data_IF_915374683959
#
_entry.id   IF_915374683959
#
_cell.length_a   1.000
_cell.length_b   1.000
_cell.length_c   1.000
_cell.angle_alpha   90.00
_cell.angle_beta   90.00
_cell.angle_gamma   90.00
#
_symmetry.space_group_name_H-M   'P 1'
#
loop_
_entity.id
_entity.type
_entity.pdbx_description
1 polymer ?
#
# COMPACT_ATOMS: atom_id res chain seq x y z
N UNK A 1 -28.08 3.03 28.58
CA UNK A 1 -26.54 2.71 28.35
C UNK A 1 -26.73 2.10 26.78
N UNK A 2 -26.31 2.46 25.89
CA UNK A 2 -25.86 1.69 24.65
C UNK A 2 -24.73 0.75 25.13
N UNK A 3 -24.81 -0.91 24.76
CA UNK A 3 -23.61 -1.40 25.11
C UNK A 3 -22.66 -1.30 23.62
N UNK A 4 -21.77 0.02 23.42
CA UNK A 4 -20.82 -0.07 22.51
C UNK A 4 -20.49 -1.26 22.38
N UNK A 5 -20.63 -2.70 21.60
CA UNK A 5 -20.25 -3.66 20.78
C UNK A 5 -18.68 -3.28 20.62
N UNK A 6 -17.26 -3.68 21.56
CA UNK A 6 -15.94 -3.20 20.95
C UNK A 6 -15.97 -4.01 19.45
N UNK A 7 -15.69 -2.93 18.38
CA UNK A 7 -15.50 -3.28 17.40
C UNK A 7 -14.91 -4.87 17.37
N UNK A 8 -15.54 -6.31 16.68
CA UNK A 8 -14.93 -7.10 16.50
C UNK A 8 -13.58 -6.95 15.36
N UNK A 9 -12.62 -7.08 15.66
CA UNK A 9 -11.05 -7.06 14.39
C UNK A 9 -10.48 -8.69 14.55
N UNK A 10 -11.44 -9.29 13.36
CA UNK A 10 -11.19 -10.97 13.21
C UNK A 10 -9.52 -10.33 12.42
N UNK A 11 -8.48 -10.22 12.82
CA UNK A 11 -7.57 -10.02 12.84
C UNK A 11 -7.11 -11.32 11.78
N UNK A 12 -6.80 -11.65 10.93
CA UNK A 12 -5.59 -13.03 10.88
C UNK A 12 -4.19 -12.85 10.38
N UNK A 13 -3.31 -12.80 10.95
CA UNK A 13 -2.52 -12.45 11.71
C UNK A 13 -1.35 -13.07 10.31
N UNK A 14 -1.71 -14.45 9.73
CA UNK A 14 -0.94 -15.75 9.59
C UNK A 14 -1.09 -14.61 8.15
N UNK A 15 -2.42 -14.34 7.13
CA UNK A 15 -2.83 -13.70 6.05
C UNK A 15 -2.26 -12.97 5.67
N UNK A 16 -1.88 -12.05 6.84
CA UNK A 16 -1.45 -10.61 6.90
C UNK A 16 -0.27 -10.87 6.39
N UNK A 17 0.87 -11.93 7.11
CA UNK A 17 2.47 -12.11 7.08
C UNK A 17 2.70 -12.71 5.85
N UNK A 18 1.71 -13.36 5.25
CA UNK A 18 1.85 -14.06 4.18
C UNK A 18 1.62 -13.15 2.74
N UNK A 19 0.82 -12.14 3.32
CA UNK A 19 0.93 -10.77 1.84
C UNK A 19 2.11 -9.68 2.39
N UNK A 20 2.39 -9.64 3.32
CA UNK A 20 3.91 -9.29 3.31
C UNK A 20 4.95 -9.81 2.93
N UNK A 21 5.08 -11.16 3.25
CA UNK A 21 6.08 -12.21 2.55
C UNK A 21 5.70 -12.13 1.36
N UNK A 22 4.60 -12.28 0.69
CA UNK A 22 4.56 -11.88 -1.16
C UNK A 22 5.00 -10.56 -1.27
N UNK A 23 4.58 -10.10 -0.89
CA UNK A 23 5.28 -8.58 -1.26
C UNK A 23 6.84 -8.49 -1.26
N UNK A 24 7.44 -9.09 -0.01
CA UNK A 24 8.91 -8.92 0.12
C UNK A 24 9.72 -9.60 -0.66
N UNK A 25 9.16 -10.77 -1.31
CA UNK A 25 10.17 -11.50 -2.41
C UNK A 25 9.56 -11.09 -3.80
N UNK A 26 8.56 -10.29 -3.94
CA UNK A 26 8.07 -9.86 -5.26
C UNK A 26 9.20 -8.29 -5.78
N UNK A 27 9.40 -7.79 -4.25
CA UNK A 27 10.39 -6.63 -3.86
C UNK A 27 11.79 -7.10 -4.11
N UNK A 28 12.19 -8.36 -3.69
CA UNK A 28 13.61 -8.03 -3.86
C UNK A 28 13.92 -8.98 -5.22
N UNK A 29 12.96 -9.75 -6.26
CA UNK A 29 12.95 -10.06 -7.54
C UNK A 29 13.11 -9.06 -8.31
N UNK A 30 12.62 -8.33 -7.43
CA UNK A 30 12.55 -6.81 -8.50
C UNK A 30 13.80 -5.87 -8.33
N UNK A 31 14.18 -5.60 -7.32
CA UNK A 31 15.46 -5.22 -6.30
C UNK A 31 16.66 -5.76 -7.58
N UNK A 32 16.98 -6.92 -7.49
CA UNK A 32 17.67 -7.85 -7.72
C UNK A 32 18.30 -7.65 -9.23
N UNK A 33 17.49 -7.48 -9.79
CA UNK A 33 17.21 -6.86 -11.55
C UNK A 33 18.30 -5.49 -11.32
N UNK A 34 17.93 -4.78 -10.48
CA UNK A 34 18.50 -2.81 -10.70
C UNK A 34 19.47 -2.78 -9.04
N UNK A 35 19.76 -4.07 -9.06
CA UNK A 35 20.68 -3.88 -7.55
C UNK A 35 22.19 -3.45 -7.97
N UNK A 36 22.67 -4.28 -9.06
CA UNK A 36 23.84 -3.78 -10.05
C UNK A 36 24.14 -2.31 -9.52
N UNK A 37 23.38 -1.77 -9.05
CA UNK A 37 23.46 0.18 -8.94
C UNK A 37 22.88 0.43 -7.55
N UNK A 38 22.35 -0.39 -6.62
CA UNK A 38 22.06 0.26 -5.31
C UNK A 38 22.56 -1.13 -4.67
N UNK A 39 22.75 -0.24 -3.53
CA UNK A 39 23.13 -1.15 -2.16
C UNK A 39 22.71 -0.28 -0.78
N UNK A 40 21.48 -0.54 -0.64
CA UNK A 40 20.44 -0.42 0.72
C UNK A 40 19.75 -1.91 1.17
N UNK A 41 19.88 -1.98 2.54
CA UNK A 41 19.38 -3.17 2.85
C UNK A 41 17.89 -2.58 4.20
N UNK A 42 16.69 -2.95 3.33
CA UNK A 42 16.23 -3.00 4.49
C UNK A 42 16.32 -3.60 5.44
N UNK A 43 16.24 -3.15 6.96
CA UNK A 43 16.54 -3.56 8.06
C UNK A 43 15.56 -4.41 8.64
N UNK A 44 15.50 -5.67 9.30
CA UNK A 44 14.18 -6.26 10.19
C UNK A 44 13.57 -5.20 11.08
N UNK A 45 14.13 -4.69 11.59
CA UNK A 45 13.83 -3.39 12.02
C UNK A 45 13.13 -2.28 11.20
N UNK A 46 13.18 -1.65 9.95
CA UNK A 46 12.56 -1.04 9.63
C UNK A 46 11.29 -1.17 9.08
N UNK A 47 11.54 -2.84 8.34
CA UNK A 47 10.17 -3.89 8.08
C UNK A 47 9.16 -3.78 9.41
N UNK A 48 9.15 -4.13 10.32
CA UNK A 48 8.83 -4.53 11.70
C UNK A 48 7.89 -3.40 12.09
N UNK A 49 8.42 -1.79 12.30
CA UNK A 49 8.01 -0.85 12.11
C UNK A 49 6.80 -0.21 11.34
N UNK A 50 7.10 -1.31 9.57
CA UNK A 50 6.10 -0.15 8.93
C UNK A 50 4.51 -1.68 9.20
N UNK A 51 4.90 -2.93 9.59
CA UNK A 51 4.23 -3.97 9.83
C UNK A 51 3.31 -3.13 11.02
N UNK A 52 3.64 -2.50 11.90
CA UNK A 52 2.93 -2.13 13.08
C UNK A 52 2.77 -1.00 12.96
N UNK A 53 3.24 0.01 11.83
CA UNK A 53 2.31 1.00 11.73
C UNK A 53 0.82 0.68 10.99
N UNK A 54 1.19 -0.10 10.00
CA UNK A 54 -0.16 -0.83 9.46
C UNK A 54 -1.04 -1.45 10.31
N UNK A 55 -0.95 -2.18 11.29
CA UNK A 55 -1.83 -2.95 12.48
C UNK A 55 -2.55 -1.68 13.19
N UNK A 56 -1.83 -0.56 13.39
CA UNK A 56 -2.25 0.75 14.24
C UNK A 56 -3.30 1.11 13.19
N UNK A 57 -2.68 1.64 12.24
CA UNK A 57 -4.07 2.10 11.39
C UNK A 57 -5.03 1.43 10.84
N UNK A 58 -5.07 -0.36 11.03
CA UNK A 58 -5.96 -0.65 10.77
C UNK A 58 -6.96 -0.73 11.94
N UNK A 59 -6.37 -1.03 12.73
CA UNK A 59 -6.98 -1.16 14.29
C UNK A 59 -7.83 0.28 14.48
N UNK A 60 -7.24 1.55 14.62
CA UNK A 60 -7.87 2.73 14.76
C UNK A 60 -8.65 3.09 13.46
N UNK A 61 -8.64 2.90 12.44
CA UNK A 61 -10.29 2.46 11.12
C UNK A 61 -11.15 1.93 11.51
N UNK A 62 -10.87 0.54 11.56
CA UNK A 62 -11.83 0.17 12.68
C UNK A 62 -12.99 0.54 13.66
N UNK A 63 -12.00 1.34 14.43
CA UNK A 63 -12.61 1.41 15.69
C UNK A 63 -13.42 3.14 15.38
N UNK A 64 -12.76 3.93 14.59
CA UNK A 64 -13.37 5.28 14.16
C UNK A 64 -14.74 5.51 12.92
N UNK A 65 -14.78 4.34 12.50
CA UNK A 65 -16.06 4.01 11.88
C UNK A 65 -16.39 2.76 11.96
N UNK A 66 -16.68 2.19 13.29
CA UNK A 66 -17.38 1.62 13.90
C UNK A 66 -17.74 0.08 12.81
N UNK A 67 -16.02 -0.49 12.64
CA UNK A 67 -16.73 -1.32 10.98
C UNK A 67 -16.38 -2.46 11.88
N UNK A 68 -17.69 -3.70 11.89
CA UNK A 68 -16.92 -5.31 11.63
C UNK A 68 -15.84 -5.73 10.83
N UNK A 69 -14.78 -5.98 11.14
CA UNK A 69 -13.89 -6.93 10.20
C UNK A 69 -13.84 -8.38 10.14
N UNK A 70 -14.39 -8.92 9.43
CA UNK A 70 -14.56 -10.60 9.35
C UNK A 70 -13.18 -11.27 9.09
N UNK A 71 -12.48 -10.32 8.02
CA UNK A 71 -10.95 -10.63 7.64
C UNK A 71 -10.15 -9.55 7.02
N UNK A 72 -9.02 -9.81 6.49
CA UNK A 72 -7.98 -9.11 6.24
C UNK A 72 -8.24 -9.05 4.80
N UNK A 73 -8.40 -7.85 4.46
CA UNK A 73 -8.16 -7.49 2.92
C UNK A 73 -6.98 -7.31 2.27
N UNK A 74 -6.62 -8.36 0.88
CA UNK A 74 -5.45 -8.76 0.28
C UNK A 74 -5.16 -7.36 0.17
N UNK A 75 -5.64 -6.79 -0.95
CA UNK A 75 -5.73 -5.66 -1.67
C UNK A 75 -5.37 -4.20 -0.29
N UNK A 76 -5.73 -3.87 0.58
CA UNK A 76 -5.02 -3.33 1.59
C UNK A 76 -3.70 -2.81 2.05
N UNK A 77 -3.77 -4.32 2.44
CA UNK A 77 -2.45 -4.62 2.98
C UNK A 77 -1.39 -4.04 2.06
N UNK A 78 -1.18 -4.75 1.16
CA UNK A 78 -0.40 -5.11 -0.26
C UNK A 78 -0.46 -3.21 -0.25
N UNK A 79 -1.51 -2.90 -0.72
CA UNK A 79 -1.21 -1.31 -1.12
C UNK A 79 -0.65 -0.24 0.32
N UNK A 80 -0.95 -0.68 1.54
CA UNK A 80 -0.69 0.04 2.65
C UNK A 80 0.82 -0.14 2.96
N UNK A 81 0.99 -1.63 2.65
CA UNK A 81 2.74 -1.89 2.75
C UNK A 81 3.51 -1.01 1.95
N UNK A 82 2.93 -0.86 0.99
CA UNK A 82 4.21 -0.24 -0.50
C UNK A 82 4.14 0.86 -0.10
N UNK A 83 3.23 1.90 0.47
CA UNK A 83 3.06 2.88 0.33
C UNK A 83 3.82 3.77 1.20
N UNK A 84 3.28 3.00 2.85
CA UNK A 84 4.21 3.63 3.82
C UNK A 84 5.80 3.08 3.63
N UNK A 85 6.20 2.35 3.13
CA UNK A 85 7.40 1.79 3.28
C UNK A 85 8.19 3.07 1.71
N UNK A 86 7.60 3.15 0.73
CA UNK A 86 7.82 4.44 -0.17
C UNK A 86 7.85 5.84 0.54
N UNK A 87 6.95 6.08 1.00
CA UNK A 87 7.05 7.52 1.75
C UNK A 87 8.08 7.58 2.51
N UNK A 88 8.29 6.53 3.26
CA UNK A 88 9.69 6.25 4.27
C UNK A 88 11.32 6.70 3.27
N UNK A 89 10.93 5.91 2.55
CA UNK A 89 12.10 5.85 1.53
C UNK A 89 12.17 6.95 0.63
N UNK A 90 11.07 8.00 0.15
CA UNK A 90 11.06 8.78 -0.62
C UNK A 90 11.67 9.79 -0.89
N UNK A 91 12.36 10.35 0.69
CA UNK A 91 12.93 11.56 0.58
C UNK A 91 14.81 11.45 0.28
N UNK A 92 15.32 10.19 0.51
CA UNK A 92 16.74 9.33 0.52
C UNK A 92 16.91 8.41 -0.72
N UNK A 93 15.98 7.89 -0.95
CA UNK A 93 15.84 7.05 -1.70
C UNK A 93 14.30 6.61 -3.27
N UNK A 94 14.89 7.63 -3.54
CA UNK A 94 13.33 8.00 -4.63
C UNK A 94 12.77 6.87 -5.52
N UNK A 95 14.06 6.00 -6.27
CA UNK A 95 13.77 4.96 -6.86
C UNK A 95 13.88 3.64 -6.17
N UNK A 96 13.77 3.39 -5.02
CA UNK A 96 13.49 2.38 -4.04
C UNK A 96 11.86 2.67 -3.53
N UNK A 97 11.65 4.05 -2.85
CA UNK A 97 10.47 4.36 -3.11
C UNK A 97 8.98 4.35 -3.92
N UNK A 98 9.79 4.01 -5.58
CA UNK A 98 8.79 4.07 -6.69
C UNK A 98 9.09 2.43 -6.92
N UNK A 99 9.91 1.84 -6.69
CA UNK A 99 10.09 0.31 -6.65
C UNK A 99 9.26 -0.15 -5.69
N UNK A 100 8.75 -0.03 -4.43
CA UNK A 100 8.04 -0.27 -3.72
C UNK A 100 6.73 0.15 -4.04
N UNK A 101 5.91 1.05 -4.58
CA UNK A 101 4.44 1.27 -5.42
C UNK A 101 4.40 0.52 -6.06
N UNK A 102 5.53 0.43 -7.21
CA UNK A 102 5.64 -0.38 -8.27
C UNK A 102 5.15 -1.99 -7.97
N UNK A 103 6.57 -2.40 -6.85
CA UNK A 103 5.73 -3.46 -5.87
C UNK A 103 4.43 -3.99 -5.61
N UNK A 104 3.61 -3.08 -5.42
CA UNK A 104 2.44 -3.56 -4.44
C UNK A 104 1.50 -3.71 -5.91
N UNK A 105 1.87 -2.22 -6.71
CA UNK A 105 0.83 -2.91 -8.43
C UNK A 105 0.97 -4.01 -8.87
N UNK A 106 1.92 -4.44 -8.40
CA UNK A 106 2.58 -5.70 -9.25
C UNK A 106 1.83 -6.89 -8.55
N UNK A 107 1.94 -7.23 -7.11
CA UNK A 107 1.19 -8.06 -6.27
C UNK A 107 -0.21 -7.43 -6.47
N UNK A 108 -0.78 -6.80 -6.45
CA UNK A 108 -2.02 -6.28 -6.66
C UNK A 108 -3.05 -6.80 -8.05
N UNK A 109 -2.12 -6.72 -8.67
CA UNK A 109 -2.47 -7.13 -10.44
C UNK A 109 -2.11 -9.08 -10.44
N UNK A 110 -1.31 -9.78 -9.91
CA UNK A 110 -1.02 -11.09 -9.63
C UNK A 110 -2.40 -11.59 -8.56
N UNK A 111 -2.94 -10.64 -7.95
CA UNK A 111 -4.10 -10.86 -6.95
C UNK A 111 -5.23 -11.32 -8.18
N UNK A 112 -5.35 -10.01 -8.50
CA UNK A 112 -6.83 -9.77 -9.96
C UNK A 112 -6.20 -11.05 -10.76
N UNK A 113 -5.07 -11.56 -11.34
CA UNK A 113 -5.06 -12.57 -12.23
C UNK A 113 -5.47 -13.97 -11.82
N UNK A 114 -5.22 -13.91 -10.48
CA UNK A 114 -5.76 -15.24 -9.22
C UNK A 114 -7.36 -14.92 -9.86
N UNK A 115 -8.31 -14.36 -9.36
CA UNK A 115 -9.07 -13.75 -9.27
C UNK A 115 -10.21 -14.02 -10.84
N UNK A 116 -9.26 -14.02 -11.82
CA UNK A 116 -9.21 -13.93 -13.33
C UNK A 116 -10.19 -12.81 -13.75
N UNK A 117 -9.27 -11.90 -13.05
CA UNK A 117 -9.85 -10.24 -13.16
C UNK A 117 -8.80 -10.09 -14.04
N UNK A 118 -8.84 -9.39 -15.70
CA UNK A 118 -7.56 -8.94 -16.20
C UNK A 118 -7.82 -7.53 -16.23
N UNK A 119 -6.56 -6.52 -15.95
CA UNK A 119 -6.82 -4.66 -16.28
C UNK A 119 -5.92 -4.77 -17.02
N UNK A 120 -6.48 -3.83 -18.15
CA UNK A 120 -6.12 -3.04 -19.36
C UNK A 120 -4.38 -2.63 -18.91
N UNK A 121 -3.60 -2.86 -19.96
CA UNK A 121 -2.15 -2.23 -19.84
C UNK A 121 -2.11 -0.62 -18.93
N UNK A 122 -3.20 0.44 -19.27
CA UNK A 122 -2.82 1.90 -19.20
C UNK A 122 -3.21 2.06 -17.42
N UNK A 123 -4.43 0.71 -16.67
CA UNK A 123 -4.41 1.30 -15.84
C UNK A 123 -3.23 1.30 -14.00
N UNK A 124 -2.54 0.09 -14.53
CA UNK A 124 -1.34 0.60 -13.38
C UNK A 124 -0.23 1.17 -13.84
N UNK A 125 -0.58 1.34 -14.55
CA UNK A 125 0.59 2.90 -15.25
C UNK A 125 -0.10 3.85 -14.58
N UNK A 126 -1.13 4.27 -14.69
CA UNK A 126 -1.93 5.12 -14.25
C UNK A 126 -1.72 5.47 -12.83
N UNK A 127 -1.84 4.49 -12.30
CA UNK A 127 -1.97 4.08 -10.88
C UNK A 127 -0.64 4.56 -10.11
N UNK A 128 0.24 3.75 -10.95
CA UNK A 128 1.68 4.50 -10.37
C UNK A 128 1.97 5.93 -10.46
N UNK A 129 2.10 6.66 -11.65
CA UNK A 129 1.89 7.97 -11.86
C UNK A 129 1.25 8.71 -10.70
N UNK A 130 -0.27 8.41 -9.92
CA UNK A 130 -0.98 9.33 -9.47
C UNK A 130 -0.18 9.42 -7.91
N UNK A 131 0.37 7.66 -7.66
CA UNK A 131 0.98 7.64 -5.77
C UNK A 131 2.12 8.68 -6.40
N UNK A 132 3.06 8.73 -7.14
CA UNK A 132 4.24 8.89 -7.04
C UNK A 132 4.09 10.37 -7.23
N UNK A 133 3.08 11.39 -8.15
CA UNK A 133 2.84 12.41 -7.94
C UNK A 133 2.77 12.85 -7.00
N UNK A 134 1.89 12.10 -5.58
CA UNK A 134 0.96 13.02 -4.35
C UNK A 134 2.66 12.83 -3.25
N UNK A 135 3.39 11.72 -3.49
CA UNK A 135 4.83 11.36 -2.89
C UNK A 135 5.58 12.99 -3.51
N UNK A 136 5.89 13.18 -4.58
CA UNK A 136 6.58 14.48 -4.38
C UNK A 136 6.06 15.86 -3.89
N UNK A 137 4.95 15.78 -3.62
CA UNK A 137 4.25 16.92 -3.19
C UNK A 137 3.95 16.68 -1.91
N UNK A 138 4.49 15.62 -0.95
CA UNK A 138 3.96 14.93 0.49
C UNK A 138 5.23 16.28 0.75
N UNK A 139 6.80 15.86 0.50
CA UNK A 139 7.90 16.76 1.09
C UNK A 139 8.34 17.89 0.18
N UNK A 140 7.32 18.47 -0.34
CA UNK A 140 7.25 19.84 -0.85
C UNK A 140 7.08 21.03 0.46
N UNK A 141 6.28 20.25 1.47
CA UNK A 141 5.69 21.42 2.02
C UNK A 141 6.65 21.71 2.99
N UNK A 142 7.47 22.99 2.72
CA UNK A 142 7.92 23.84 3.51
C UNK A 142 7.18 24.29 3.94
N UNK A 143 6.97 25.12 5.80
CA UNK A 143 6.41 25.27 6.73
C UNK A 143 5.38 26.54 6.39
N UNK A 144 6.15 26.95 5.16
CA UNK A 144 5.46 28.57 4.84
C UNK A 144 4.20 28.44 4.07
N UNK A 145 4.00 27.51 3.24
CA UNK A 145 2.85 27.67 2.28
C UNK A 145 1.68 26.82 2.96
N UNK A 146 0.60 27.31 3.78
CA UNK A 146 -0.54 26.46 3.61
C UNK A 146 -1.83 27.06 2.66
N UNK A 147 -0.95 27.59 1.42
CA UNK A 147 -2.49 27.02 0.15
C UNK A 147 -2.34 26.20 -0.47
N UNK A 148 -3.20 25.03 0.03
CA UNK A 148 -3.46 23.93 -0.96
C UNK A 148 -3.60 23.88 -1.88
N UNK A 149 -2.03 23.79 -2.95
CA UNK A 149 -2.68 23.69 -4.32
C UNK A 149 -2.42 21.95 -4.83
N UNK A 150 -3.75 21.47 -4.72
CA UNK A 150 -4.13 20.48 -4.52
C UNK A 150 -3.59 19.50 -5.00
N UNK A 151 -2.43 18.49 -4.69
CA UNK A 151 -1.92 17.09 -4.59
C UNK A 151 -3.02 16.39 -5.56
N UNK A 152 -2.92 15.74 -6.73
CA UNK A 152 -3.83 15.21 -7.50
C UNK A 152 -2.89 13.72 -7.17
N UNK A 153 -3.28 12.89 -5.66
CA UNK A 153 -3.24 11.51 -5.56
C UNK A 153 -4.14 10.95 -5.37
N UNK A 154 -3.50 9.88 -4.95
CA UNK A 154 -4.34 8.47 -4.36
C UNK A 154 -4.75 8.25 -2.84
N UNK A 155 -3.67 8.55 -1.96
CA UNK A 155 -3.21 7.87 -0.95
C UNK A 155 -3.54 6.53 -0.78
N UNK A 156 -3.19 6.21 0.21
CA UNK A 156 -2.75 4.31 0.38
C UNK A 156 -4.26 3.73 0.39
N UNK A 157 -5.20 4.82 0.94
CA UNK A 157 -6.63 4.04 0.84
C UNK A 157 -7.60 4.03 -0.68
N UNK A 158 -6.94 5.01 -1.38
CA UNK A 158 -7.40 5.22 -2.91
C UNK A 158 -7.18 4.07 -3.50
N UNK A 159 -5.04 3.90 -3.58
CA UNK A 159 -4.64 2.62 -3.85
C UNK A 159 -5.27 1.45 -3.71
N UNK A 160 -6.12 1.16 -2.79
CA UNK A 160 -6.41 -0.42 -2.56
C UNK A 160 -7.89 -0.35 -2.82
N UNK A 161 -8.75 0.52 -2.97
CA UNK A 161 -9.74 1.13 -3.53
C UNK A 161 -10.10 0.68 -5.08
N UNK A 162 -8.62 1.24 -5.44
CA UNK A 162 -8.95 1.12 -7.26
C UNK A 162 -8.76 -0.88 -7.40
N UNK A 163 -8.37 -1.34 -6.74
CA UNK A 163 -7.58 -2.90 -6.97
C UNK A 163 -9.07 -3.35 -6.67
N UNK A 164 -9.14 -3.47 -5.06
CA UNK A 164 -10.62 -3.77 -4.95
C UNK A 164 -11.79 -3.42 -5.84
N UNK A 165 -12.21 -2.37 -6.21
CA UNK A 165 -13.02 -1.74 -7.25
C UNK A 165 -12.87 -2.52 -8.59
N UNK A 166 -11.92 -2.60 -9.16
CA UNK A 166 -11.67 -3.70 -9.98
C UNK A 166 -11.64 -5.17 -10.08
N UNK A 167 -11.55 -5.65 -8.37
CA UNK A 167 -11.87 -7.03 -8.19
C UNK A 167 -13.46 -7.65 -8.89
N UNK A 168 -13.76 -6.45 -8.37
CA UNK A 168 -15.48 -6.60 -8.60
C UNK A 168 -16.17 -6.20 -9.25
N UNK A 169 -15.63 -5.71 -10.52
CA UNK A 169 -16.19 -5.50 -12.01
C UNK A 169 -16.20 -6.50 -12.83
N UNK A 170 -17.43 -7.25 -12.79
CA UNK A 170 -17.88 -8.60 -13.37
C UNK A 170 -16.84 -8.63 -14.44
N UNK A 171 -16.85 -9.61 -14.37
CA UNK A 171 -15.86 -11.11 -15.77
C UNK A 171 -16.92 -10.52 -16.99
N UNK A 172 -16.97 -9.31 -17.67
CA UNK A 172 -17.64 -9.58 -19.26
C UNK A 172 -16.82 -10.52 -19.81
#
# INVERSE_FOLDING_TARGET
MSKVSQPFVHFDANKMHSLITFFQETFTKSYEKQAENMKIALTEEFEEKIVNDILEHYIDYAIAYELVVEDVCPYKILAWYGYLLADALYIDQKELAILAISTSIICMLKLLEKENTNMEAPFHKKALQMVVSELRGNHMKTEEDKKQHTKIGLGMNGLYMMFRTASLCKKS
#
